data_IF_125380608028
#
_entry.id   IF_125380608028
#
_cell.length_a   1.000
_cell.length_b   1.000
_cell.length_c   1.000
_cell.angle_alpha   90.00
_cell.angle_beta   90.00
_cell.angle_gamma   90.00
#
_symmetry.space_group_name_H-M   'P 1'
#
loop_
_entity.id
_entity.type
_entity.pdbx_description
1 polymer ?
#
# COMPACT_ATOMS: atom_id res chain seq x y z
N UNK A 1 -6.98 14.02 28.98
CA UNK A 1 -6.04 14.34 27.72
C UNK A 1 -6.68 13.65 26.68
N UNK A 2 -7.02 14.08 26.19
CA UNK A 2 -8.59 13.78 24.89
C UNK A 2 -7.56 12.30 23.76
N UNK A 3 -8.68 11.64 24.13
CA UNK A 3 -9.63 11.04 22.95
C UNK A 3 -8.97 10.32 21.90
N UNK A 4 -8.31 8.85 21.19
CA UNK A 4 -8.70 8.22 20.10
C UNK A 4 -8.01 8.37 19.10
N UNK A 5 -6.99 7.12 18.94
CA UNK A 5 -6.25 6.40 17.84
C UNK A 5 -7.03 6.97 16.27
N UNK A 6 -7.53 7.85 15.77
CA UNK A 6 -8.08 8.38 15.26
C UNK A 6 -7.21 7.71 13.83
N UNK A 7 -7.53 6.82 13.43
CA UNK A 7 -7.08 5.85 12.64
C UNK A 7 -7.11 6.72 11.10
N UNK A 8 -6.55 8.11 10.66
CA UNK A 8 -6.19 8.93 10.15
C UNK A 8 -6.33 7.97 8.48
N UNK A 9 -7.65 7.75 8.00
CA UNK A 9 -7.95 7.11 6.89
C UNK A 9 -7.09 8.25 5.71
N UNK A 10 -5.63 8.19 6.04
CA UNK A 10 -4.95 9.27 4.80
C UNK A 10 -4.37 8.60 3.44
N UNK A 11 -4.81 9.28 2.53
CA UNK A 11 -4.23 8.56 1.17
C UNK A 11 -3.07 9.05 0.75
N UNK A 12 -1.97 7.80 0.47
CA UNK A 12 -0.57 8.21 -0.08
C UNK A 12 -1.16 7.59 -1.69
N UNK A 13 -0.33 9.25 -1.76
CA UNK A 13 0.36 9.16 -3.55
C UNK A 13 1.48 8.14 -3.74
N UNK A 14 1.39 7.84 -5.39
CA UNK A 14 2.50 6.94 -5.79
C UNK A 14 3.84 7.12 -5.09
N UNK A 15 4.55 8.07 -5.28
CA UNK A 15 6.05 8.15 -4.51
C UNK A 15 5.55 8.24 -3.06
N UNK A 16 4.81 7.96 -1.94
CA UNK A 16 4.91 8.34 -0.50
C UNK A 16 4.79 6.75 0.02
N UNK A 17 3.84 5.48 -1.17
CA UNK A 17 3.56 4.53 -1.09
C UNK A 17 5.27 3.70 -1.33
N UNK A 18 6.05 4.41 -2.45
CA UNK A 18 7.14 4.23 -3.06
C UNK A 18 8.59 4.36 -1.96
N UNK A 19 8.53 4.99 -1.32
CA UNK A 19 9.22 5.34 0.07
C UNK A 19 8.61 4.52 1.06
N UNK A 20 7.73 4.52 1.34
CA UNK A 20 7.27 3.54 2.65
C UNK A 20 7.73 1.94 2.64
N UNK A 21 6.98 1.39 1.78
CA UNK A 21 8.03 0.12 0.89
C UNK A 21 9.67 0.23 0.80
N UNK A 22 10.01 1.09 0.14
CA UNK A 22 11.04 1.03 -0.29
C UNK A 22 11.26 0.54 -1.99
N UNK A 23 10.57 0.65 -2.94
CA UNK A 23 10.14 -0.10 -4.01
C UNK A 23 10.27 0.73 -4.96
N UNK A 24 10.75 0.49 -5.99
CA UNK A 24 10.70 1.23 -7.10
C UNK A 24 9.60 1.15 -7.88
N UNK A 25 9.04 2.46 -8.70
CA UNK A 25 7.78 2.80 -9.87
C UNK A 25 7.73 1.17 -10.36
N UNK A 26 8.49 0.52 -10.91
CA UNK A 26 8.02 0.01 -11.80
C UNK A 26 7.91 -2.00 -10.64
N UNK A 27 8.55 -1.97 -9.57
CA UNK A 27 8.11 -2.57 -9.10
C UNK A 27 6.43 -2.95 -8.36
N UNK A 28 6.07 -1.62 -7.98
CA UNK A 28 4.49 -0.61 -7.65
C UNK A 28 3.34 -1.49 -8.69
N UNK A 29 3.91 -1.26 -9.57
CA UNK A 29 2.77 -1.35 -11.02
C UNK A 29 3.21 -3.01 -11.31
N UNK A 30 4.30 -3.36 -10.88
CA UNK A 30 3.90 -5.53 -10.76
C UNK A 30 3.53 -5.98 -9.82
N UNK A 31 3.42 -5.54 -8.71
CA UNK A 31 2.40 -6.31 -7.62
C UNK A 31 0.87 -5.78 -8.15
N UNK A 32 0.30 -4.77 -8.55
CA UNK A 32 -0.89 -4.09 -8.97
C UNK A 32 -1.12 -5.35 -10.40
N UNK A 33 -0.49 -5.47 -11.33
CA UNK A 33 -0.78 -5.97 -12.61
C UNK A 33 -0.88 -7.53 -12.39
N UNK A 34 -1.93 -8.37 -12.67
CA UNK A 34 -2.31 -9.38 -12.42
C UNK A 34 -1.65 -10.48 -13.52
N UNK A 35 -0.67 -9.86 -14.54
CA UNK A 35 -0.25 -10.83 -15.20
C UNK A 35 1.30 -10.68 -15.43
N UNK A 36 1.84 -10.12 -14.27
CA UNK A 36 2.96 -10.10 -13.64
C UNK A 36 3.28 -10.80 -12.60
N UNK A 37 4.38 -11.78 -12.55
CA UNK A 37 5.16 -12.72 -12.01
C UNK A 37 5.34 -12.47 -10.60
N UNK A 38 5.09 -11.02 -10.53
CA UNK A 38 5.17 -10.51 -8.95
C UNK A 38 3.35 -10.21 -8.33
N UNK A 39 2.96 -10.15 -9.08
CA UNK A 39 1.79 -9.82 -8.75
C UNK A 39 1.25 -10.33 -7.16
N UNK A 40 0.54 -9.81 -6.22
CA UNK A 40 0.31 -9.17 -5.20
C UNK A 40 -1.10 -9.27 -4.76
N UNK A 41 -1.76 -10.13 -4.47
CA UNK A 41 -3.64 -9.88 -4.16
C UNK A 41 -3.77 -9.39 -3.38
N UNK A 42 -2.59 -9.38 -2.00
CA UNK A 42 -2.96 -8.55 -0.88
C UNK A 42 -2.87 -7.32 -0.77
N UNK A 43 -1.95 -6.65 -1.77
CA UNK A 43 -1.79 -5.41 -2.25
C UNK A 43 -2.76 -4.82 -2.28
N UNK A 44 -2.46 -3.14 -1.74
CA UNK A 44 -3.46 -2.30 -1.51
C UNK A 44 -3.69 -2.38 -2.70
N UNK A 45 -5.62 -1.83 -3.32
CA UNK A 45 -5.85 -1.67 -4.86
C UNK A 45 -5.96 0.42 -4.73
N UNK A 46 -5.36 0.45 -5.74
CA UNK A 46 -5.31 2.44 -6.32
C UNK A 46 -6.55 2.47 -6.05
N UNK A 47 -7.03 3.78 -5.33
CA UNK A 47 -7.96 4.57 -5.10
C UNK A 47 -7.91 5.82 -6.36
N UNK A 48 -8.85 5.51 -7.47
CA UNK A 48 -8.73 6.91 -8.56
C UNK A 48 -9.85 8.17 -7.86
N UNK A 49 -8.83 9.33 -7.44
CA UNK A 49 -9.15 10.36 -6.93
C UNK A 49 -9.03 11.50 -8.04
N UNK A 50 -10.22 11.26 -8.97
CA UNK A 50 -10.19 12.15 -10.16
C UNK A 50 -8.85 11.78 -11.33
N UNK A 51 -8.51 12.49 -11.54
CA UNK A 51 -6.80 12.62 -12.40
C UNK A 51 -5.59 11.75 -11.73
N UNK A 52 -6.14 11.54 -10.06
CA UNK A 52 -4.89 11.19 -9.55
C UNK A 52 -4.98 9.92 -8.99
N UNK A 53 -3.86 9.06 -8.72
CA UNK A 53 -4.44 7.84 -8.05
C UNK A 53 -3.56 7.44 -6.56
N UNK A 54 -4.26 7.53 -5.57
CA UNK A 54 -3.92 7.05 -4.45
C UNK A 54 -3.87 5.93 -4.17
N UNK A 55 -3.36 5.61 -2.70
CA UNK A 55 -3.51 4.46 -1.66
C UNK A 55 -4.23 4.70 -0.44
N UNK A 56 -4.85 3.90 0.36
CA UNK A 56 -4.94 3.69 1.74
C UNK A 56 -3.93 3.94 2.84
N UNK A 57 -3.25 4.66 3.26
CA UNK A 57 -1.89 4.62 4.24
C UNK A 57 -2.60 3.05 5.17
N UNK A 58 -3.60 3.35 6.01
CA UNK A 58 -4.26 1.50 6.59
C UNK A 58 -3.90 0.69 5.55
N UNK A 59 -4.35 0.57 4.16
CA UNK A 59 -4.27 -1.12 3.49
C UNK A 59 -2.54 -1.14 3.34
N UNK A 60 -1.76 -0.38 3.24
CA UNK A 60 -0.41 -0.33 2.76
C UNK A 60 0.44 -0.83 4.54
N UNK A 61 -0.10 -0.20 5.71
CA UNK A 61 0.40 -0.34 6.36
C UNK A 61 0.12 -2.35 7.18
N UNK A 62 -0.94 -2.75 6.94
CA UNK A 62 -1.91 -3.75 6.92
C UNK A 62 -1.02 -4.88 5.87
N UNK A 63 -0.91 -4.36 4.79
CA UNK A 63 -0.14 -5.48 4.32
C UNK A 63 1.43 -5.46 4.31
N UNK A 64 2.05 -4.99 5.35
CA UNK A 64 3.57 -4.93 5.60
C UNK A 64 3.54 -5.61 6.84
N UNK A 65 2.57 -5.49 7.57
CA UNK A 65 2.29 -6.12 8.73
C UNK A 65 1.52 -7.47 8.35
N UNK A 66 0.87 -7.55 7.57
CA UNK A 66 0.86 -9.65 6.20
C UNK A 66 2.56 -9.84 6.19
N UNK A 67 3.13 -9.46 5.55
CA UNK A 67 4.08 -9.78 5.05
C UNK A 67 5.22 -9.82 6.75
N UNK A 68 5.18 -9.53 7.50
CA UNK A 68 5.86 -9.55 8.43
C UNK A 68 5.72 -10.60 9.53
N UNK A 69 4.12 -11.42 9.39
CA UNK A 69 3.37 -12.41 9.71
C UNK A 69 4.10 -13.59 9.06
N UNK A 70 3.86 -13.32 7.51
CA UNK A 70 4.41 -14.49 6.54
C UNK A 70 6.00 -15.21 6.23
N UNK A 71 6.32 -13.52 6.91
CA UNK A 71 8.03 -14.07 6.95
C UNK A 71 8.02 -14.91 8.05
N UNK A 72 7.62 -15.32 9.23
CA UNK A 72 7.79 -15.97 10.53
C UNK A 72 7.20 -17.11 10.69
N UNK A 73 7.47 -17.78 9.43
CA UNK A 73 6.89 -19.15 9.23
C UNK A 73 7.50 -19.71 8.70
#
# INVERSE_FOLDING_TARGET
MNESPSSSLRILRRPEVQQRLGIARSTLYAYLDKRSAQFKPEFPKPIRLGAVTGFVEHEIDEYVLGLMRARRE
#
